data_IF_082275895605
#
_entry.id   IF_082275895605
#
_cell.length_a   1.000
_cell.length_b   1.000
_cell.length_c   1.000
_cell.angle_alpha   90.00
_cell.angle_beta   90.00
_cell.angle_gamma   90.00
#
_symmetry.space_group_name_H-M   'P 1'
#
loop_
_entity.id
_entity.type
_entity.pdbx_description
1 polymer ?
#
# COMPACT_ATOMS: atom_id res chain seq x y z
N UNK A 1 6.30 9.78 -9.23
CA UNK A 1 5.04 8.14 -9.07
C UNK A 1 5.81 7.15 -8.94
N UNK A 2 5.44 6.67 -7.77
CA UNK A 2 5.96 5.16 -6.61
C UNK A 2 5.05 4.34 -7.12
N UNK A 3 5.31 3.07 -8.14
CA UNK A 3 4.34 1.91 -7.67
C UNK A 3 4.99 1.48 -6.32
N UNK A 4 3.47 1.12 -5.55
CA UNK A 4 3.84 0.64 -4.29
C UNK A 4 3.33 -1.20 -4.28
N UNK A 5 4.25 -2.18 -3.85
CA UNK A 5 3.88 -3.81 -3.98
C UNK A 5 3.42 -3.86 -2.67
N UNK A 6 2.48 -5.05 -2.72
CA UNK A 6 1.26 -5.51 -1.69
C UNK A 6 2.07 -5.86 -0.20
N UNK A 7 3.34 -6.24 -0.03
CA UNK A 7 4.02 -6.37 0.86
C UNK A 7 4.43 -5.05 1.95
N UNK A 8 4.54 -3.92 0.92
CA UNK A 8 4.30 -3.00 1.65
C UNK A 8 3.02 -2.47 2.15
N UNK A 9 2.46 -2.25 1.26
CA UNK A 9 0.54 -1.85 1.73
C UNK A 9 -0.03 -2.87 2.68
N UNK A 10 0.55 -4.04 2.78
CA UNK A 10 0.40 -4.98 4.49
C UNK A 10 1.10 -4.31 5.48
N UNK A 11 2.27 -4.16 5.50
CA UNK A 11 3.11 -3.50 6.27
C UNK A 11 2.85 -1.92 6.91
N UNK A 12 2.11 -1.20 5.86
CA UNK A 12 1.81 0.11 5.86
C UNK A 12 0.32 0.06 6.57
N UNK A 13 -0.69 -0.74 6.09
CA UNK A 13 -1.35 -1.04 7.59
C UNK A 13 -1.65 -2.35 8.44
N UNK A 14 -0.56 -2.70 8.60
CA UNK A 14 0.05 -3.23 9.74
C UNK A 14 -0.02 -2.39 11.19
N UNK A 15 1.12 -1.91 10.49
CA UNK A 15 2.26 -0.98 11.76
C UNK A 15 1.85 0.46 11.30
N UNK A 16 1.96 0.66 10.16
CA UNK A 16 1.55 2.21 10.45
C UNK A 16 2.67 2.59 9.94
N UNK A 17 3.45 2.76 8.69
CA UNK A 17 4.87 3.06 8.16
C UNK A 17 4.71 4.64 8.00
N UNK A 18 5.62 5.09 8.54
CA UNK A 18 4.81 7.03 8.44
C UNK A 18 5.63 7.44 7.17
N UNK A 19 6.86 6.90 6.36
CA UNK A 19 7.29 7.38 4.94
C UNK A 19 6.15 7.06 4.04
N UNK A 20 5.39 5.72 3.75
CA UNK A 20 4.65 5.66 3.03
C UNK A 20 3.14 6.22 3.45
N UNK A 21 2.76 7.09 4.52
CA UNK A 21 2.00 8.05 5.05
C UNK A 21 2.22 9.29 4.27
N UNK A 22 3.31 9.42 4.40
CA UNK A 22 4.03 11.48 3.71
C UNK A 22 4.00 10.99 2.37
N UNK A 23 4.39 9.87 1.58
CA UNK A 23 4.23 9.82 0.45
C UNK A 23 2.60 9.60 -0.40
N UNK A 24 1.71 9.18 0.44
CA UNK A 24 -0.14 9.00 0.32
C UNK A 24 -0.05 10.22 0.02
N UNK A 25 -0.26 10.94 1.20
CA UNK A 25 -0.47 12.73 1.19
C UNK A 25 0.01 13.82 0.48
N UNK A 26 1.34 13.22 -0.15
CA UNK A 26 1.90 14.07 -1.16
C UNK A 26 1.57 13.78 -2.66
N UNK A 27 0.42 12.69 -2.30
CA UNK A 27 0.31 12.22 -3.79
C UNK A 27 1.18 11.35 -4.76
N UNK A 28 2.30 11.30 -4.18
CA UNK A 28 3.57 10.62 -4.33
C UNK A 28 3.41 8.70 -5.12
N UNK A 29 2.25 8.10 -4.44
CA UNK A 29 2.18 6.48 -4.64
C UNK A 29 1.33 6.56 -5.45
N UNK A 30 1.39 5.43 -6.33
CA UNK A 30 0.33 4.74 -7.40
C UNK A 30 0.22 3.47 -6.88
N UNK A 31 -1.56 3.29 -7.30
CA UNK A 31 -2.04 1.78 -6.87
C UNK A 31 -1.98 0.99 -8.49
N UNK A 32 -1.66 0.24 -8.80
CA UNK A 32 -1.67 -1.13 -9.35
C UNK A 32 -2.88 -2.01 -9.79
N UNK A 33 -3.63 -2.43 -10.41
CA UNK A 33 -5.24 -3.03 -10.12
C UNK A 33 -4.43 -4.72 -9.90
N UNK A 34 -3.27 -5.25 -10.26
CA UNK A 34 -2.95 -6.28 -9.78
C UNK A 34 -2.97 -6.34 -7.97
N UNK A 35 -2.19 -5.01 -7.65
CA UNK A 35 -1.89 -5.42 -5.85
C UNK A 35 -3.10 -4.51 -5.37
N UNK A 36 -4.36 -3.74 -5.91
CA UNK A 36 -5.48 -4.28 -5.82
C UNK A 36 -6.06 -5.21 -5.39
N UNK A 37 -5.54 -5.97 -5.98
CA UNK A 37 -6.66 -7.01 -6.40
C UNK A 37 -5.87 -8.23 -5.22
N UNK A 38 -5.02 -7.94 -4.93
CA UNK A 38 -3.83 -9.09 -4.40
C UNK A 38 -4.42 -8.46 -2.78
N UNK A 39 -4.80 -7.26 -2.34
CA UNK A 39 -5.14 -6.65 -0.95
C UNK A 39 -6.23 -7.36 -0.98
N UNK A 40 -7.36 -7.08 -1.96
CA UNK A 40 -9.01 -7.33 -1.74
C UNK A 40 -9.24 -9.01 -1.26
N UNK A 41 -8.16 -9.93 -2.13
CA UNK A 41 -8.18 -11.48 -1.96
C UNK A 41 -7.51 -11.59 -0.29
N UNK A 42 -6.51 -11.04 -0.02
CA UNK A 42 -5.87 -10.87 1.45
C UNK A 42 -6.97 -10.76 2.30
N UNK A 43 -6.86 -12.27 3.25
CA UNK A 43 -7.83 -12.07 4.32
C UNK A 43 -6.79 -11.57 5.83
N UNK A 44 -7.16 -10.93 6.85
CA UNK A 44 -6.49 -10.82 7.89
C UNK A 44 -7.37 -11.38 8.81
N UNK A 45 -6.81 -12.10 9.90
CA UNK A 45 -7.27 -12.58 11.24
C UNK A 45 -7.74 -11.52 12.04
#
# INVERSE_FOLDING_TARGET
MILVDTLVWIDHFSVGVPAMGKLLSEGCVSMHAFVLGELACGNRP
#
